data_IF_521998155811
#
_entry.id   IF_521998155811
#
_cell.length_a   1.000
_cell.length_b   1.000
_cell.length_c   1.000
_cell.angle_alpha   90.00
_cell.angle_beta   90.00
_cell.angle_gamma   90.00
#
_symmetry.space_group_name_H-M   'P 1'
#
loop_
_entity.id
_entity.type
_entity.pdbx_description
1 polymer ?
#
# COMPACT_ATOMS: atom_id res chain seq x y z
N UNK A 1 -6.89 -1.44 -14.03
CA UNK A 1 -7.82 -2.08 -15.04
C UNK A 1 -8.43 -3.26 -15.52
N UNK A 2 -7.85 -4.56 -15.77
CA UNK A 2 -8.28 -5.64 -15.65
C UNK A 2 -8.83 -5.92 -14.18
N UNK A 3 -8.76 -5.92 -12.94
CA UNK A 3 -9.82 -6.25 -12.14
C UNK A 3 -11.06 -5.52 -12.08
N UNK A 4 -10.90 -4.21 -12.48
CA UNK A 4 -12.37 -3.27 -12.59
C UNK A 4 -13.81 -4.04 -13.68
N UNK A 5 -12.69 -4.13 -15.35
CA UNK A 5 -13.21 -4.69 -16.22
C UNK A 5 -13.81 -6.26 -15.92
N UNK A 6 -12.94 -7.29 -15.47
CA UNK A 6 -13.33 -8.03 -15.38
C UNK A 6 -13.73 -8.39 -14.21
N UNK A 7 -13.79 -8.19 -12.68
CA UNK A 7 -14.35 -8.77 -11.30
C UNK A 7 -15.42 -7.98 -10.65
N UNK A 8 -14.68 -6.28 -11.11
CA UNK A 8 -15.90 -5.19 -10.68
C UNK A 8 -17.10 -4.42 -11.14
N UNK A 9 -16.86 -4.53 -13.01
CA UNK A 9 -17.64 -4.20 -13.49
C UNK A 9 -19.02 -4.29 -13.67
N UNK A 10 -19.46 -2.42 -13.60
CA UNK A 10 -20.95 -2.47 -13.14
C UNK A 10 -21.01 -2.06 -11.84
N UNK A 11 -20.36 -2.53 -11.19
CA UNK A 11 -20.28 -2.45 -9.37
C UNK A 11 -20.32 -0.87 -9.00
N UNK A 12 -20.66 -0.58 -8.14
CA UNK A 12 -20.28 0.80 -7.25
C UNK A 12 -20.92 0.49 -5.96
N UNK A 13 -19.98 1.94 -5.50
CA UNK A 13 -20.54 1.73 -3.63
C UNK A 13 -19.83 1.08 -2.88
N UNK A 14 -18.99 0.58 -3.27
CA UNK A 14 -18.13 -0.57 -2.15
C UNK A 14 -17.20 -0.57 -1.54
N UNK A 15 -16.33 -1.50 -1.17
CA UNK A 15 -15.09 -1.50 -0.14
C UNK A 15 -13.93 -2.15 -0.35
N UNK A 16 -12.94 -1.30 -0.19
CA UNK A 16 -11.85 -1.95 -0.49
C UNK A 16 -10.95 -1.57 0.64
N UNK A 17 -10.01 -2.98 0.58
CA UNK A 17 -8.89 -2.60 1.50
C UNK A 17 -7.23 -2.72 0.87
N UNK A 18 -6.56 -1.95 0.74
CA UNK A 18 -5.01 -1.88 0.61
C UNK A 18 -4.21 -1.98 1.37
N UNK A 19 -3.15 -2.55 1.06
CA UNK A 19 -2.04 -2.93 1.71
C UNK A 19 -0.96 -2.19 1.09
N UNK A 20 0.20 -1.30 1.96
CA UNK A 20 1.33 -1.14 1.16
C UNK A 20 0.96 0.25 0.30
N UNK A 21 0.09 1.08 0.94
CA UNK A 21 -1.01 2.14 -0.11
C UNK A 21 0.60 3.42 -0.65
N UNK A 22 1.52 3.19 -0.13
CA UNK A 22 2.57 4.30 -0.80
C UNK A 22 2.24 5.43 -0.13
N UNK A 23 2.15 6.36 -0.99
CA UNK A 23 1.42 7.73 -0.88
C UNK A 23 0.07 7.78 -0.98
N UNK A 24 -0.70 6.70 -1.72
CA UNK A 24 -2.00 6.60 -2.11
C UNK A 24 -2.33 6.93 -3.61
N UNK A 25 -1.32 7.40 -4.60
CA UNK A 25 -1.95 8.01 -6.14
C UNK A 25 -1.07 6.91 -6.83
N UNK A 26 0.93 7.42 -7.19
CA UNK A 26 1.30 6.31 -8.51
C UNK A 26 1.42 5.14 -7.49
N UNK A 27 1.24 4.20 -8.71
CA UNK A 27 0.77 2.66 -8.26
C UNK A 27 0.16 1.82 -7.08
N UNK A 28 -1.19 2.99 -7.04
CA UNK A 28 -2.17 2.86 -6.47
C UNK A 28 -3.16 1.65 -6.99
N UNK A 29 -3.62 0.52 -6.80
CA UNK A 29 -4.34 -0.15 -6.98
C UNK A 29 -6.11 0.00 -6.84
N UNK A 30 -6.07 0.78 -6.17
CA UNK A 30 -7.94 1.27 -5.33
C UNK A 30 -8.21 2.51 -5.64
N UNK A 31 -7.00 3.53 -6.11
CA UNK A 31 -7.52 4.85 -6.42
C UNK A 31 -8.67 4.69 -7.24
N UNK A 32 -8.42 4.61 -8.54
CA UNK A 32 -9.67 4.17 -9.23
C UNK A 32 -11.33 3.60 -8.98
N UNK A 33 -11.18 2.88 -7.77
CA UNK A 33 -12.04 2.00 -7.35
C UNK A 33 -13.23 3.46 -6.15
N UNK A 34 -11.90 4.41 -6.20
CA UNK A 34 -12.55 5.18 -4.93
C UNK A 34 -13.14 6.78 -6.03
N UNK A 35 -12.27 7.18 -6.78
CA UNK A 35 -12.38 8.13 -7.67
C UNK A 35 -13.21 7.88 -8.64
N UNK A 36 -13.66 6.81 -9.04
CA UNK A 36 -14.33 6.78 -10.38
C UNK A 36 -15.96 5.74 -10.13
N UNK A 37 -15.49 4.73 -9.12
CA UNK A 37 -16.58 3.85 -8.98
C UNK A 37 -17.33 4.32 -7.25
N UNK A 38 -16.64 5.32 -7.06
CA UNK A 38 -17.68 5.70 -5.36
C UNK A 38 -16.96 4.83 -4.01
N UNK A 39 -16.11 3.96 -4.11
CA UNK A 39 -16.07 2.84 -3.45
C UNK A 39 -14.92 3.61 -1.90
N UNK A 40 -14.92 2.99 -0.94
CA UNK A 40 -14.70 4.12 0.28
C UNK A 40 -13.93 2.39 0.41
N UNK A 41 -12.66 3.07 1.73
CA UNK A 41 -11.98 1.46 1.69
C UNK A 41 -10.41 2.28 3.13
N UNK A 42 -10.12 1.24 3.29
CA UNK A 42 -9.24 1.59 4.49
C UNK A 42 -8.03 1.81 3.28
N UNK A 43 -6.60 2.15 3.89
CA UNK A 43 -5.61 2.34 3.25
C UNK A 43 -4.46 1.94 4.07
N UNK A 44 -3.74 0.98 4.70
CA UNK A 44 -2.72 0.43 5.33
C UNK A 44 -1.24 0.86 4.59
N UNK A 45 -0.50 1.75 5.21
CA UNK A 45 1.11 2.00 4.90
C UNK A 45 1.99 2.00 6.11
N UNK A 46 3.25 1.17 5.82
CA UNK A 46 4.39 1.22 7.27
C UNK A 46 5.11 2.39 7.06
N UNK A 47 5.68 2.62 6.31
CA UNK A 47 6.49 4.04 6.00
C UNK A 47 5.83 5.00 5.91
N UNK A 48 6.74 5.64 7.60
CA UNK A 48 6.30 6.88 7.90
C UNK A 48 6.05 8.15 6.29
N UNK A 49 7.47 8.08 5.71
CA UNK A 49 6.98 9.52 4.64
C UNK A 49 5.88 8.63 3.77
N UNK A 50 6.13 7.91 3.50
CA UNK A 50 4.23 7.35 2.40
C UNK A 50 3.41 8.29 3.04
N UNK A 51 3.00 7.86 4.20
CA UNK A 51 1.69 7.80 5.31
C UNK A 51 1.96 9.39 4.97
N UNK A 52 2.84 9.88 5.70
CA UNK A 52 2.16 11.40 5.91
C UNK A 52 1.85 12.21 4.62
N UNK A 53 2.49 11.69 3.49
CA UNK A 53 1.54 12.20 2.05
C UNK A 53 0.29 11.40 1.96
N UNK A 54 0.46 9.95 1.99
CA UNK A 54 -0.65 9.68 2.11
C UNK A 54 -2.23 9.74 2.54
N UNK A 55 -2.14 10.47 3.44
CA UNK A 55 -3.48 11.08 4.21
C UNK A 55 -4.12 12.68 3.52
N UNK A 56 -2.90 13.50 2.97
CA UNK A 56 -3.54 14.58 2.30
C UNK A 56 -3.48 13.91 0.56
N UNK A 57 -2.93 13.03 -0.18
CA UNK A 57 -3.76 12.59 -1.10
C UNK A 57 -4.89 11.90 -1.16
N UNK A 58 -5.09 11.34 0.64
CA UNK A 58 -6.58 10.34 -0.03
C UNK A 58 -7.45 10.62 1.14
N UNK A 59 -7.95 12.04 1.26
CA UNK A 59 -8.74 12.19 2.33
C UNK A 59 -10.03 11.59 2.24
N UNK A 60 -10.45 11.18 1.74
CA UNK A 60 -12.03 10.07 1.94
C UNK A 60 -11.71 8.91 2.12
N UNK A 61 -10.68 8.38 2.44
CA UNK A 61 -9.96 7.24 2.96
C UNK A 61 -10.09 7.31 4.03
N UNK A 62 -10.20 5.77 4.62
CA UNK A 62 -9.49 5.95 6.11
C UNK A 62 -7.88 4.81 6.19
N UNK A 63 -7.30 6.45 6.88
CA UNK A 63 -5.72 5.86 6.59
C UNK A 63 -5.18 5.77 7.45
N UNK A 64 -4.12 4.38 7.90
CA UNK A 64 -3.99 3.48 8.73
C UNK A 64 -2.46 3.17 8.89
N UNK A 65 -1.39 4.25 9.62
CA UNK A 65 -0.45 3.91 9.53
C UNK A 65 0.20 2.99 10.51
N UNK A 66 0.20 1.98 10.02
CA UNK A 66 0.79 0.41 10.50
C UNK A 66 1.70 -0.77 9.50
N UNK A 67 2.00 -1.93 9.80
CA UNK A 67 2.64 -2.74 9.30
C UNK A 67 1.60 -3.84 9.58
N UNK A 68 1.58 -4.62 8.34
CA UNK A 68 0.50 -5.98 8.83
C UNK A 68 1.30 -7.36 9.02
N UNK A 69 1.31 -7.94 10.09
CA UNK A 69 1.73 -8.91 9.93
C UNK A 69 0.90 -10.26 10.96
N UNK A 70 1.59 -11.50 10.63
CA UNK A 70 0.85 -12.60 11.29
C UNK A 70 0.24 -12.58 12.98
N UNK A 71 1.41 -12.32 13.47
CA UNK A 71 2.05 -11.97 14.73
C UNK A 71 2.02 -10.66 15.11
N UNK A 72 2.05 -10.23 16.64
CA UNK A 72 2.47 -8.93 16.93
C UNK A 72 4.42 -9.06 17.33
N UNK A 73 5.19 -8.47 16.71
CA UNK A 73 6.61 -9.00 16.90
C UNK A 73 7.24 -7.51 17.12
N UNK A 74 8.24 -7.03 17.22
CA UNK A 74 9.49 -6.08 16.63
C UNK A 74 10.23 -6.22 15.32
N UNK A 75 9.80 -5.66 14.84
CA UNK A 75 10.70 -5.76 13.33
C UNK A 75 11.53 -5.08 12.68
N UNK A 76 12.42 -4.91 11.50
CA UNK A 76 13.27 -3.97 11.24
C UNK A 76 12.41 -4.02 9.59
N UNK A 77 12.31 -2.24 9.65
CA UNK A 77 11.76 -1.62 8.46
C UNK A 77 12.20 -1.39 7.53
N UNK A 78 12.48 -1.70 6.45
CA UNK A 78 13.11 -1.31 5.30
C UNK A 78 12.84 0.65 4.30
N UNK A 79 13.48 1.32 5.09
CA UNK A 79 13.19 2.80 4.44
C UNK A 79 13.59 3.76 2.99
N UNK A 80 14.53 2.75 3.00
CA UNK A 80 15.66 3.58 1.62
C UNK A 80 14.92 4.12 0.22
N UNK A 81 15.33 5.22 -0.39
CA UNK A 81 15.15 5.65 -1.29
C UNK A 81 14.61 5.26 -2.60
N UNK A 82 13.88 3.62 -2.14
CA UNK A 82 13.78 3.33 -3.80
C UNK A 82 12.16 2.96 -3.52
N UNK A 83 10.94 2.89 -3.74
CA UNK A 83 9.63 3.63 -3.37
C UNK A 83 9.30 2.01 -3.48
N UNK A 84 8.39 1.06 -4.05
CA UNK A 84 7.15 0.14 -4.55
C UNK A 84 8.30 -1.09 -3.65
N UNK A 85 9.66 -0.67 -2.95
CA UNK A 85 10.25 -2.01 -2.46
C UNK A 85 10.75 -2.07 -1.22
N UNK A 86 10.20 -1.21 -0.21
CA UNK A 86 10.28 -0.81 0.99
C UNK A 86 9.55 -1.96 1.41
N UNK A 87 9.83 -2.37 2.83
CA UNK A 87 8.78 -3.93 3.76
C UNK A 87 9.71 -4.09 4.95
N UNK A 88 9.77 -5.37 5.31
CA UNK A 88 9.76 -5.76 6.65
C UNK A 88 10.57 -6.77 6.42
N UNK A 89 12.26 -6.10 6.82
CA UNK A 89 13.74 -7.04 5.93
C UNK A 89 13.60 -8.60 6.41
N UNK A 90 12.32 -8.79 7.62
CA UNK A 90 12.79 -10.22 8.32
C UNK A 90 11.99 -11.26 6.78
N UNK A 91 10.94 -10.68 6.54
CA UNK A 91 10.40 -11.12 5.65
C UNK A 91 10.63 -11.23 4.06
N UNK A 92 11.78 -10.24 3.30
CA UNK A 92 12.25 -10.33 1.89
C UNK A 92 13.25 -11.45 2.16
N UNK A 93 12.46 -11.86 0.51
CA UNK A 93 13.46 -13.01 -0.03
C UNK A 93 15.22 -12.97 -0.40
N UNK A 94 16.31 -13.36 0.58
CA UNK A 94 17.41 -12.97 0.37
C UNK A 94 17.62 -12.44 -1.48
N UNK A 95 17.37 -12.91 -2.16
CA UNK A 95 17.42 -12.91 -4.16
C UNK A 95 17.11 -11.17 -3.62
N UNK A 96 15.65 -10.91 -3.35
CA UNK A 96 15.56 -9.66 -3.21
C UNK A 96 15.92 -8.91 -2.38
N UNK A 97 16.48 -8.84 -1.34
CA UNK A 97 17.67 -7.70 -0.50
C UNK A 97 18.25 -7.62 -1.42
N UNK A 98 19.44 -8.32 -2.35
CA UNK A 98 20.42 -8.31 -3.06
C UNK A 98 19.72 -7.78 -4.37
N UNK A 99 18.86 -7.22 -4.52
CA UNK A 99 18.76 -6.69 -5.92
C UNK A 99 18.05 -5.46 -5.38
N UNK A 100 17.40 -5.28 -4.95
CA UNK A 100 17.02 -3.85 -4.20
C UNK A 100 18.06 -3.20 -3.38
N UNK A 101 18.18 -3.76 -2.38
CA UNK A 101 19.10 -3.05 -0.96
C UNK A 101 19.92 -3.96 -0.83
N UNK A 102 20.97 -3.55 -2.13
CA UNK A 102 22.39 -4.38 -1.72
C UNK A 102 23.31 -3.70 -0.95
N UNK A 103 23.02 -2.84 -0.42
CA UNK A 103 23.46 -1.90 0.80
C UNK A 103 23.03 -2.49 2.16
N UNK A 104 22.10 -2.92 2.47
CA UNK A 104 21.81 -3.75 3.83
C UNK A 104 22.53 -4.75 3.96
#
# INVERSE_FOLDING_TARGET
>A
LYAMQHYFHKMANGTFLELGALAGVRLSNTVSLESVMGWRGVLIEASPANYARLVGNRPDAICVHAAVCGDDAQVHYVELDQEAVKGIYEFMAPSFVQHWHPKL
#
